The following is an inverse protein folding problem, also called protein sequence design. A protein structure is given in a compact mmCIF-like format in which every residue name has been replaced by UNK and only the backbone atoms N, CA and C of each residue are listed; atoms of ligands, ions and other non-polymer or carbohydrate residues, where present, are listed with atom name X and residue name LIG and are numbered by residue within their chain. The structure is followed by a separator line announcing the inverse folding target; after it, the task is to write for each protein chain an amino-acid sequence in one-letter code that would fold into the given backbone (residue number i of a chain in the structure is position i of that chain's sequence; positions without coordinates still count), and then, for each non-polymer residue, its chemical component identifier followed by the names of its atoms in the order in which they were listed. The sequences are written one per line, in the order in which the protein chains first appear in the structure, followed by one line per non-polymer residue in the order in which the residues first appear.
data_IF_758286960975
#
_entry.id   IF_758286960975
#
_cell.length_a   1.000
_cell.length_b   1.000
_cell.length_c   1.000
_cell.angle_alpha   90.00
_cell.angle_beta   90.00
_cell.angle_gamma   90.00
#
_symmetry.space_group_name_H-M   'P 1'
#
loop_
_entity.id
_entity.type
_entity.pdbx_description
1 polymer ?
#
# COMPACT_ATOMS: atom_id res chain seq x y z
N UNK A 1 11.09 -34.77 15.72
CA UNK A 1 9.83 -33.87 15.80
C UNK A 1 9.22 -33.53 14.43
N UNK A 2 8.21 -34.48 14.26
CA UNK A 2 7.50 -34.14 12.73
C UNK A 2 7.08 -33.01 12.63
N UNK A 3 7.88 -31.87 11.32
CA UNK A 3 7.42 -30.51 10.93
C UNK A 3 6.08 -30.53 9.89
N UNK A 4 4.92 -29.74 10.71
CA UNK A 4 4.07 -29.86 10.49
C UNK A 4 4.00 -29.26 9.45
N UNK A 5 4.27 -29.50 8.23
CA UNK A 5 3.70 -29.36 6.50
C UNK A 5 2.53 -28.90 6.56
N UNK A 6 2.40 -27.57 6.41
CA UNK A 6 0.79 -26.73 6.63
C UNK A 6 0.84 -25.38 6.22
N UNK A 7 1.86 -25.08 5.17
CA UNK A 7 2.06 -23.49 4.65
C UNK A 7 0.92 -23.73 3.57
N UNK A 8 0.07 -21.97 3.92
CA UNK A 8 -0.86 -21.86 2.35
C UNK A 8 -0.39 -21.59 1.39
N UNK A 9 -0.42 -22.32 -0.05
CA UNK A 9 0.47 -21.90 -1.26
C UNK A 9 -0.42 -20.67 -1.63
N UNK A 10 0.61 -19.40 -1.88
CA UNK A 10 0.11 -18.46 -2.28
C UNK A 10 0.22 -18.16 -3.42
N UNK A 11 1.31 -18.71 -4.23
CA UNK A 11 1.53 -18.54 -5.69
C UNK A 11 1.92 -19.56 -6.12
N UNK A 12 1.86 -20.03 -7.21
CA UNK A 12 2.31 -21.38 -8.06
C UNK A 12 3.29 -20.95 -9.47
N UNK A 13 4.03 -21.00 -9.71
CA UNK A 13 5.01 -21.09 -10.96
C UNK A 13 5.31 -22.28 -11.30
N UNK A 14 4.73 -22.58 -12.90
CA UNK A 14 5.58 -23.86 -13.78
C UNK A 14 6.55 -23.61 -14.67
N UNK A 15 7.76 -23.64 -15.13
CA UNK A 15 8.61 -23.57 -15.88
C UNK A 15 9.21 -24.74 -16.52
N UNK A 16 8.70 -24.50 -17.44
CA UNK A 16 8.80 -25.98 -18.55
C UNK A 16 9.55 -25.89 -19.76
N UNK A 17 10.92 -26.48 -19.78
CA UNK A 17 12.04 -26.63 -20.66
C UNK A 17 11.93 -28.13 -20.82
N UNK A 18 13.20 -27.88 -21.91
CA UNK A 18 13.51 -29.17 -22.58
C UNK A 18 15.13 -29.25 -22.88
N UNK A 19 15.77 -30.18 -22.44
CA UNK A 19 17.30 -31.18 -22.87
C UNK A 19 17.46 -32.06 -23.20
N UNK A 20 17.68 -31.89 -24.59
CA UNK A 20 18.30 -33.12 -25.48
C UNK A 20 17.05 -33.79 -25.66
N UNK A 21 15.32 -33.73 -25.40
CA UNK A 21 14.67 -34.27 -26.06
C UNK A 21 14.17 -34.94 -24.45
N UNK A 22 14.77 -34.35 -23.80
CA UNK A 22 14.02 -34.71 -22.41
C UNK A 22 13.27 -33.51 -21.65
N UNK A 23 12.02 -33.64 -21.44
CA UNK A 23 11.13 -32.82 -20.92
C UNK A 23 11.19 -32.91 -19.46
N UNK A 24 11.30 -31.21 -19.37
CA UNK A 24 11.69 -31.01 -18.02
C UNK A 24 10.94 -29.80 -17.15
N UNK A 25 10.56 -30.03 -16.27
CA UNK A 25 9.22 -28.79 -15.48
C UNK A 25 9.94 -28.50 -14.13
N UNK A 26 10.00 -27.16 -13.78
CA UNK A 26 10.43 -26.83 -12.24
C UNK A 26 9.48 -26.23 -11.51
N UNK A 27 8.55 -26.48 -10.71
CA UNK A 27 7.81 -26.21 -10.20
C UNK A 27 8.17 -24.94 -8.86
N UNK A 28 7.68 -24.11 -8.84
CA UNK A 28 8.04 -23.24 -7.58
C UNK A 28 6.70 -22.78 -7.20
N UNK A 29 6.72 -22.88 -6.00
CA UNK A 29 5.56 -22.66 -4.89
C UNK A 29 6.00 -21.56 -3.66
N UNK A 30 5.20 -20.45 -3.88
CA UNK A 30 5.58 -19.58 -2.67
C UNK A 30 4.48 -19.90 -1.66
N UNK A 31 4.84 -20.23 -0.54
CA UNK A 31 3.87 -20.86 0.68
C UNK A 31 4.22 -19.33 1.46
N UNK A 32 3.23 -19.44 3.02
CA UNK A 32 3.22 -18.68 3.83
C UNK A 32 4.75 -19.28 4.77
N UNK A 33 5.29 -20.12 4.48
CA UNK A 33 6.44 -21.06 5.70
C UNK A 33 7.44 -20.81 4.60
N UNK A 34 7.78 -20.70 3.18
CA UNK A 34 9.08 -20.37 2.58
C UNK A 34 8.51 -20.66 0.89
N UNK A 35 9.48 -20.55 0.36
CA UNK A 35 9.72 -21.49 -1.12
C UNK A 35 10.14 -22.84 -1.17
N UNK A 36 9.43 -23.08 -2.41
CA UNK A 36 9.44 -24.80 -2.55
C UNK A 36 9.72 -24.89 -4.34
N UNK A 37 11.06 -25.49 -4.38
CA UNK A 37 11.05 -25.93 -5.71
C UNK A 37 10.86 -27.13 -6.11
N UNK A 38 10.12 -27.92 -7.23
CA UNK A 38 10.16 -28.96 -7.38
C UNK A 38 10.90 -29.22 -8.79
N UNK A 39 12.05 -30.24 -9.06
CA UNK A 39 12.78 -30.36 -10.52
C UNK A 39 12.30 -32.11 -11.04
N UNK A 40 11.10 -31.98 -11.98
CA UNK A 40 10.42 -33.01 -12.48
C UNK A 40 11.48 -33.04 -14.18
N UNK A 41 11.74 -34.84 -13.96
CA UNK A 41 11.98 -34.93 -15.42
C UNK A 41 11.13 -36.15 -16.21
N UNK A 42 11.15 -35.93 -17.45
CA UNK A 42 9.97 -37.50 -17.65
C UNK A 42 8.84 -37.91 -16.58
N UNK A 43 8.56 -36.62 -15.73
CA UNK A 43 7.53 -36.96 -15.49
C UNK A 43 7.73 -37.18 -14.14
N UNK A 44 9.18 -37.44 -13.52
CA UNK A 44 9.13 -38.29 -12.14
C UNK A 44 10.02 -36.86 -11.70
N UNK A 45 10.04 -36.65 -10.37
CA UNK A 45 10.42 -35.37 -9.89
C UNK A 45 11.83 -36.03 -9.14
N UNK A 46 12.68 -35.64 -9.93
CA UNK A 46 14.43 -36.02 -9.34
C UNK A 46 15.49 -35.00 -8.40
N UNK A 47 14.77 -34.00 -8.26
CA UNK A 47 15.24 -32.72 -7.66
C UNK A 47 14.20 -31.87 -6.70
N UNK A 48 14.43 -31.82 -5.44
CA UNK A 48 13.56 -30.53 -4.45
C UNK A 48 14.80 -29.71 -3.81
N UNK A 49 13.86 -28.42 -3.60
CA UNK A 49 14.57 -27.54 -2.37
C UNK A 49 13.56 -26.31 -2.11
N UNK A 50 13.82 -25.81 -0.91
CA UNK A 50 13.01 -25.45 0.31
C UNK A 50 13.72 -24.07 0.67
N UNK A 51 13.30 -22.83 0.61
CA UNK A 51 13.50 -22.15 1.62
C UNK A 51 12.51 -21.18 2.37
N UNK A 52 13.09 -20.84 3.49
CA UNK A 52 11.91 -20.65 5.05
C UNK A 52 11.26 -19.53 4.61
N UNK A 53 11.20 -18.90 4.98
CA UNK A 53 9.86 -17.47 4.97
C UNK A 53 10.65 -16.34 5.32
N UNK A 54 11.52 -16.31 6.40
CA UNK A 54 12.72 -15.44 6.97
C UNK A 54 13.74 -15.74 7.26
N UNK A 55 14.93 -15.18 7.32
CA UNK A 55 16.24 -15.29 7.88
C UNK A 55 17.36 -15.05 6.83
N UNK A 56 17.95 -15.55 7.03
CA UNK A 56 19.52 -15.43 5.95
C UNK A 56 19.51 -16.24 4.41
N UNK A 57 19.02 -17.68 4.91
CA UNK A 57 18.22 -18.92 3.86
C UNK A 57 17.44 -18.36 3.13
N UNK A 58 16.54 -17.10 3.30
CA UNK A 58 15.10 -17.69 2.87
C UNK A 58 15.85 -16.41 1.27
N UNK A 59 16.69 -15.88 1.26
CA UNK A 59 17.40 -14.92 0.25
C UNK A 59 17.98 -15.61 -0.85
N UNK A 60 18.43 -17.30 -0.77
CA UNK A 60 18.88 -17.45 -1.63
C UNK A 60 18.32 -17.94 -2.87
N UNK A 61 18.85 -18.40 -4.06
CA UNK A 61 18.57 -19.00 -5.11
C UNK A 61 18.51 -20.78 -4.97
N UNK A 62 17.35 -20.95 -5.39
CA UNK A 62 16.97 -22.83 -5.15
C UNK A 62 18.31 -23.14 -5.81
N UNK A 63 18.39 -24.14 -5.95
CA UNK A 63 19.71 -25.02 -6.44
C UNK A 63 19.20 -26.31 -7.07
N UNK A 64 18.28 -27.10 -8.01
CA UNK A 64 17.98 -28.05 -8.30
C UNK A 64 19.28 -29.07 -9.42
N UNK A 65 19.47 -30.18 -8.52
CA UNK A 65 21.12 -30.78 -9.33
C UNK A 65 20.47 -32.10 -9.34
N UNK A 66 20.59 -32.90 -11.13
CA UNK A 66 19.55 -33.80 -11.16
C UNK A 66 20.97 -34.82 -12.14
N UNK A 67 21.02 -35.77 -12.68
CA UNK A 67 21.81 -36.05 -13.87
C UNK A 67 21.00 -36.95 -14.75
N UNK A 68 21.39 -36.58 -16.01
CA UNK A 68 20.94 -37.05 -17.32
C UNK A 68 21.37 -38.49 -17.88
N UNK A 69 20.22 -38.83 -18.47
CA UNK A 69 20.78 -40.87 -18.99
C UNK A 69 21.81 -40.65 -19.25
N UNK A 70 22.44 -39.99 -19.86
CA UNK A 70 23.92 -39.62 -20.89
C UNK A 70 25.05 -39.40 -19.04
N UNK A 71 24.57 -39.20 -18.42
CA UNK A 71 25.65 -38.78 -17.36
C UNK A 71 26.06 -37.49 -17.21
N UNK A 72 25.74 -36.75 -18.09
CA UNK A 72 26.03 -35.58 -18.02
C UNK A 72 25.28 -34.74 -16.77
N UNK A 73 25.84 -33.96 -15.63
CA UNK A 73 25.41 -32.74 -14.70
C UNK A 73 24.19 -32.18 -15.37
N UNK A 74 23.14 -32.11 -14.87
CA UNK A 74 22.12 -31.17 -14.87
C UNK A 74 21.32 -30.27 -13.60
N UNK A 75 22.22 -28.85 -13.78
CA UNK A 75 21.72 -27.84 -12.91
C UNK A 75 20.96 -26.86 -12.95
N UNK A 76 19.79 -26.55 -12.31
CA UNK A 76 19.00 -25.70 -12.85
C UNK A 76 18.61 -24.80 -11.49
N UNK A 77 18.89 -22.97 -11.59
CA UNK A 77 19.07 -22.44 -10.49
C UNK A 77 17.24 -21.83 -11.14
N UNK A 78 17.00 -21.46 -9.62
CA UNK A 78 15.61 -21.48 -9.91
C UNK A 78 15.12 -19.92 -8.73
N UNK A 79 14.37 -18.83 -8.83
CA UNK A 79 14.22 -18.04 -7.69
C UNK A 79 13.82 -16.84 -8.58
N UNK A 80 13.57 -15.75 -8.10
CA UNK A 80 13.19 -14.40 -8.21
C UNK A 80 13.72 -13.98 -9.04
N UNK A 81 12.91 -13.41 -9.95
CA UNK A 81 13.48 -12.12 -11.08
C UNK A 81 13.00 -10.79 -10.76
N UNK A 82 12.06 -10.58 -10.01
CA UNK A 82 10.96 -9.55 -9.75
C UNK A 82 10.47 -9.76 -8.26
N UNK A 83 10.18 -8.47 -7.55
CA UNK A 83 8.90 -8.84 -6.50
C UNK A 83 7.67 -9.84 -6.69
N UNK A 84 7.26 -10.15 -7.90
CA UNK A 84 6.08 -10.68 -8.22
C UNK A 84 6.13 -12.06 -9.44
N UNK A 85 7.37 -12.18 -9.74
CA UNK A 85 7.58 -13.57 -11.09
C UNK A 85 9.15 -14.10 -10.45
N UNK A 86 8.96 -15.45 -11.05
CA UNK A 86 10.53 -16.44 -10.48
C UNK A 86 10.55 -16.58 -12.26
N UNK A 87 12.13 -17.22 -12.14
CA UNK A 87 12.63 -17.76 -13.26
C UNK A 87 13.41 -18.73 -12.84
N UNK A 88 13.95 -19.69 -14.03
CA UNK A 88 15.02 -20.38 -13.91
C UNK A 88 15.87 -20.47 -14.81
N UNK A 89 17.29 -20.78 -14.83
CA UNK A 89 18.17 -21.04 -15.17
C UNK A 89 18.55 -22.45 -15.39
N UNK A 90 18.71 -23.19 -16.67
CA UNK A 90 19.28 -24.58 -16.66
C UNK A 90 20.40 -24.76 -17.34
N UNK A 91 21.64 -25.02 -16.58
CA UNK A 91 22.85 -25.62 -17.11
C UNK A 91 23.04 -26.95 -17.34
N UNK A 92 23.63 -27.38 -18.29
CA UNK A 92 24.22 -28.88 -18.43
C UNK A 92 25.72 -28.79 -18.21
N UNK A 93 26.42 -29.09 -17.48
CA UNK A 93 28.15 -29.50 -17.47
C UNK A 93 28.67 -27.73 -17.48
N UNK A 94 27.52 -26.86 -16.70
CA UNK A 94 27.85 -25.53 -16.27
C UNK A 94 27.36 -24.70 -17.49
N UNK A 95 27.42 -25.46 -18.81
CA UNK A 95 26.93 -24.33 -19.75
C UNK A 95 25.22 -23.87 -19.69
N UNK A 96 25.09 -22.97 -20.39
CA UNK A 96 23.62 -23.15 -19.66
C UNK A 96 22.63 -23.12 -21.14
N UNK A 97 21.78 -23.79 -21.33
CA UNK A 97 21.21 -24.24 -22.61
C UNK A 97 19.62 -24.06 -22.35
N UNK A 98 19.06 -23.49 -21.17
CA UNK A 98 17.73 -22.95 -21.06
C UNK A 98 17.30 -21.69 -20.05
N UNK A 99 16.83 -20.84 -20.59
CA UNK A 99 16.44 -19.49 -19.30
C UNK A 99 15.23 -18.75 -20.11
N UNK A 100 14.38 -19.12 -18.42
CA UNK A 100 13.07 -18.89 -18.76
C UNK A 100 13.21 -17.89 -18.86
N UNK A 101 13.73 -16.78 -18.70
CA UNK A 101 14.18 -14.92 -19.04
C UNK A 101 15.23 -14.85 -19.58
N UNK A 102 15.60 -14.13 -20.58
CA UNK A 102 16.89 -14.62 -21.28
C UNK A 102 17.70 -13.23 -20.79
N UNK A 103 19.04 -13.14 -20.20
CA UNK A 103 19.24 -11.93 -19.76
C UNK A 103 19.15 -11.22 -18.32
N UNK A 104 17.57 -11.93 -17.67
CA UNK A 104 17.40 -11.86 -16.26
C UNK A 104 18.49 -12.56 -15.56
N UNK A 105 18.87 -11.74 -14.33
CA UNK A 105 19.80 -12.53 -12.78
C UNK A 105 18.53 -12.60 -12.28
N UNK A 106 18.74 -13.82 -11.76
CA UNK A 106 17.54 -14.81 -10.95
C UNK A 106 18.80 -14.54 -9.61
N UNK A 107 17.75 -13.63 -8.86
CA UNK A 107 17.96 -13.03 -7.51
C UNK A 107 16.77 -12.64 -6.39
N UNK A 108 17.23 -13.05 -5.03
CA UNK A 108 15.85 -11.63 -4.51
C UNK A 108 16.06 -10.71 -4.65
N UNK A 109 15.09 -10.06 -4.31
CA UNK A 109 15.42 -8.49 -4.85
C UNK A 109 15.60 -7.55 -3.58
N UNK A 110 16.73 -6.97 -4.12
CA UNK A 110 18.04 -6.52 -3.33
C UNK A 110 16.76 -5.46 -1.91
N UNK A 111 16.49 -5.21 -3.01
CA UNK A 111 15.17 -4.15 -1.22
C UNK A 111 14.88 -4.80 -0.74
N UNK A 112 14.11 -5.97 -0.58
CA UNK A 112 13.69 -6.63 0.61
C UNK A 112 14.55 -7.57 0.87
N UNK A 113 15.88 -7.75 0.66
CA UNK A 113 16.95 -8.62 1.23
C UNK A 113 17.12 -8.49 2.17
N UNK A 114 18.13 -7.53 2.26
CA UNK A 114 18.16 -7.00 4.05
C UNK A 114 17.01 -6.85 5.04
N UNK A 115 16.33 -6.45 4.60
CA UNK A 115 15.14 -7.10 5.82
C UNK A 115 14.94 -8.40 6.22
N UNK A 116 14.30 -8.94 4.91
CA UNK A 116 13.69 -10.28 4.75
C UNK A 116 15.46 -11.12 5.83
N UNK A 117 16.37 -10.82 6.01
CA UNK A 117 17.62 -11.33 6.49
C UNK A 117 17.69 -10.69 8.06
N UNK A 118 17.27 -9.54 8.57
CA UNK A 118 17.23 -9.19 10.02
C UNK A 118 16.12 -9.84 10.13
N UNK A 119 15.10 -10.31 9.94
CA UNK A 119 13.83 -10.73 10.96
C UNK A 119 14.30 -12.33 11.66
N UNK A 120 15.83 -13.17 11.36
CA UNK A 120 16.38 -14.57 12.29
C UNK A 120 16.54 -13.99 13.60
N UNK A 121 17.21 -13.00 13.73
CA UNK A 121 18.26 -12.55 14.43
C UNK A 121 17.34 -11.75 15.70
N UNK A 122 15.81 -12.14 15.84
CA UNK A 122 15.08 -11.29 17.12
C UNK A 122 15.20 -9.90 17.17
N UNK A 123 16.29 -9.40 15.94
CA UNK A 123 15.65 -7.85 15.93
C UNK A 123 15.15 -7.41 15.39
N UNK A 124 13.74 -7.50 15.68
CA UNK A 124 12.39 -7.38 15.04
C UNK A 124 12.49 -5.97 15.84
N UNK A 125 12.49 -5.94 17.15
CA UNK A 125 13.05 -4.75 17.82
C UNK A 125 13.93 -3.40 17.35
N UNK A 126 14.67 -4.08 16.63
CA UNK A 126 16.00 -3.03 16.68
C UNK A 126 15.54 -2.29 15.30
N UNK A 127 15.11 -3.63 14.36
CA UNK A 127 15.15 -2.92 12.82
C UNK A 127 13.76 -2.63 12.40
N UNK A 128 12.68 -3.05 13.28
CA UNK A 128 11.56 -1.72 13.28
C UNK A 128 12.11 -0.73 13.89
N UNK A 129 12.64 -0.53 15.20
CA UNK A 129 13.46 0.44 15.89
C UNK A 129 14.20 1.61 14.63
N UNK A 130 15.39 0.58 13.97
CA UNK A 130 16.09 1.71 12.81
C UNK A 130 15.45 2.31 11.48
N UNK A 131 14.27 1.33 11.07
CA UNK A 131 13.48 1.79 9.87
C UNK A 131 12.46 2.72 10.43
N UNK A 132 12.12 2.74 12.32
CA UNK A 132 11.16 3.56 12.82
C UNK A 132 12.21 5.16 13.63
N UNK A 133 13.57 5.05 13.29
CA UNK A 133 14.51 5.74 13.40
C UNK A 133 15.23 6.64 12.14
N UNK A 134 14.62 6.08 11.65
CA UNK A 134 15.02 6.87 10.11
C UNK A 134 16.31 6.21 9.33
N UNK A 135 16.08 5.18 8.47
CA UNK A 135 16.91 4.99 7.76
C UNK A 135 16.74 6.15 6.40
N UNK A 136 17.93 6.81 5.74
CA UNK A 136 17.78 8.15 4.97
C UNK A 136 16.93 7.50 3.34
N UNK A 137 17.14 5.99 3.35
CA UNK A 137 16.47 5.43 2.24
C UNK A 137 15.06 4.80 1.99
N UNK A 138 14.74 4.92 3.63
CA UNK A 138 13.14 4.38 3.26
C UNK A 138 11.84 5.51 3.21
N UNK A 139 11.16 4.93 1.85
CA UNK A 139 10.28 5.82 1.38
C UNK A 139 9.37 6.10 2.44
N UNK A 140 9.24 5.74 3.54
CA UNK A 140 8.31 5.70 4.93
C UNK A 140 8.66 5.72 5.78
N UNK A 141 8.39 7.35 6.85
CA UNK A 141 8.22 8.14 7.59
C UNK A 141 7.29 8.12 8.68
N UNK A 142 8.12 6.89 9.80
CA UNK A 142 6.79 6.35 10.82
C UNK A 142 7.30 7.68 12.21
N UNK A 143 7.87 8.34 12.16
CA UNK A 143 8.16 9.58 13.46
C UNK A 143 7.08 10.37 13.06
N UNK A 144 6.11 10.60 11.36
CA UNK A 144 4.45 11.50 11.49
C UNK A 144 4.04 10.78 12.44
N UNK A 145 3.79 9.56 12.75
CA UNK A 145 2.90 8.62 13.43
C UNK A 145 2.95 9.22 14.99
N UNK A 146 4.29 9.41 15.13
CA UNK A 146 5.01 9.53 16.78
C UNK A 146 4.81 11.01 17.00
N UNK A 147 4.48 11.79 16.28
CA UNK A 147 4.51 13.09 16.46
C UNK A 147 2.84 13.33 16.48
N UNK A 148 2.17 13.01 15.92
CA UNK A 148 0.85 12.86 15.42
C UNK A 148 0.12 12.18 16.43
N UNK A 149 0.26 11.49 17.07
CA UNK A 149 -0.17 10.37 17.82
C UNK A 149 -1.69 10.66 18.89
N UNK A 150 -1.28 11.84 19.62
CA UNK A 150 -2.22 12.48 20.20
C UNK A 150 -3.28 12.91 19.46
N UNK A 151 -3.22 14.00 18.22
CA UNK A 151 -4.64 13.90 17.30
C UNK A 151 -5.55 12.60 16.96
N UNK A 152 -4.28 11.84 16.71
CA UNK A 152 -4.66 10.58 16.23
C UNK A 152 -6.04 9.59 17.00
N UNK A 153 -5.62 10.00 18.12
CA UNK A 153 -6.52 9.03 19.54
C UNK A 153 -7.30 9.97 19.71
N UNK A 154 -6.97 10.91 19.63
CA UNK A 154 -8.38 12.12 19.84
C UNK A 154 -9.40 11.82 18.94
N UNK A 155 -9.01 11.92 17.51
CA UNK A 155 -10.29 11.68 15.92
C UNK A 155 -10.58 9.97 16.24
N UNK A 156 -9.61 9.14 16.67
CA UNK A 156 -10.30 7.51 16.52
C UNK A 156 -11.48 7.65 17.91
N UNK A 157 -11.15 8.21 18.91
CA UNK A 157 -12.11 8.33 20.01
C UNK A 157 -13.22 9.11 19.56
N UNK A 158 -13.23 10.10 19.21
CA UNK A 158 -14.53 10.91 18.42
C UNK A 158 -15.57 9.74 17.26
N UNK A 159 -14.83 9.44 16.25
CA UNK A 159 -15.54 8.66 15.70
C UNK A 159 -15.95 7.08 15.90
N UNK A 160 -15.35 6.68 16.97
CA UNK A 160 -15.76 5.31 17.80
C UNK A 160 -17.20 5.85 18.52
N UNK A 161 -17.46 7.41 19.57
CA UNK A 161 -18.12 7.36 20.25
C UNK A 161 -19.23 8.12 19.36
N UNK A 162 -18.93 8.81 18.02
CA UNK A 162 -19.93 9.12 16.84
C UNK A 162 -21.06 7.83 16.58
N UNK A 163 -19.98 6.74 16.09
CA UNK A 163 -20.78 4.97 15.91
C UNK A 163 -21.78 4.73 17.13
N UNK A 164 -21.60 4.81 18.49
CA UNK A 164 -21.88 4.84 19.38
C UNK A 164 -23.27 5.29 19.16
N UNK A 165 -23.08 7.00 19.44
CA UNK A 165 -24.06 7.80 19.36
C UNK A 165 -25.40 7.13 18.73
N UNK A 166 -24.90 7.40 16.71
CA UNK A 166 -25.56 6.86 16.13
C UNK A 166 -25.97 5.82 15.74
N UNK A 167 -25.80 4.40 16.63
CA UNK A 167 -26.35 2.94 16.61
C UNK A 167 -27.61 3.07 18.01
N UNK A 168 -27.46 4.07 18.77
CA UNK A 168 -28.20 3.86 20.04
C UNK A 168 -29.01 4.82 19.86
N UNK A 169 -29.25 5.88 18.61
CA UNK A 169 -29.86 6.98 18.42
C UNK A 169 -30.17 7.35 16.79
N UNK A 170 -30.24 8.47 16.29
CA UNK A 170 -30.65 9.02 15.08
C UNK A 170 -29.05 9.94 14.72
N UNK A 171 -28.78 9.58 13.25
CA UNK A 171 -27.96 10.06 12.95
C UNK A 171 -27.54 11.65 13.01
N UNK A 172 -28.42 12.53 13.06
CA UNK A 172 -28.96 14.22 13.17
C UNK A 172 -28.24 13.96 14.65
N UNK A 173 -28.62 13.45 15.58
CA UNK A 173 -28.44 13.29 16.98
C UNK A 173 -26.42 13.13 17.00
N UNK A 174 -26.31 12.40 16.60
CA UNK A 174 -25.01 12.09 16.93
C UNK A 174 -23.90 13.28 15.65
N UNK A 175 -24.59 13.64 14.81
CA UNK A 175 -23.57 14.91 14.16
C UNK A 175 -23.85 16.01 14.91
N UNK A 176 -24.71 16.70 15.88
CA UNK A 176 -24.81 17.23 17.09
C UNK A 176 -24.05 17.27 17.80
N UNK A 177 -24.03 16.06 18.77
CA UNK A 177 -22.89 15.63 19.63
C UNK A 177 -21.55 15.80 19.09
N UNK A 178 -21.35 15.55 18.00
CA UNK A 178 -19.58 15.56 17.46
C UNK A 178 -19.49 16.51 17.05
N UNK A 179 -20.00 17.72 16.33
CA UNK A 179 -20.18 19.46 16.30
C UNK A 179 -19.62 19.80 17.20
N UNK A 180 -20.54 19.80 18.68
CA UNK A 180 -20.54 20.05 19.82
C UNK A 180 -18.97 19.66 20.80
N UNK A 181 -18.81 18.40 20.59
CA UNK A 181 -17.07 17.88 21.33
C UNK A 181 -15.86 18.62 20.17
N UNK A 182 -16.45 18.69 19.01
CA UNK A 182 -15.57 19.00 18.04
C UNK A 182 -15.24 20.67 18.82
N UNK A 183 -16.02 21.15 18.54
CA UNK A 183 -15.63 22.60 19.54
C UNK A 183 -15.37 22.72 21.09
N UNK A 184 -15.65 21.82 21.67
CA UNK A 184 -15.23 21.73 23.06
C UNK A 184 -13.71 21.66 23.12
N UNK A 185 -13.39 20.37 21.86
CA UNK A 185 -12.11 20.17 21.77
C UNK A 185 -10.98 21.34 21.32
N UNK A 186 -11.80 22.26 20.79
CA UNK A 186 -11.26 23.51 20.22
C UNK A 186 -10.64 24.81 22.01
N UNK A 187 -11.99 24.74 22.13
CA UNK A 187 -11.38 25.03 23.41
C UNK A 187 -10.62 24.68 24.36
N UNK A 188 -10.98 22.80 24.49
CA UNK A 188 -9.68 22.63 25.50
C UNK A 188 -7.88 22.73 24.66
N UNK A 189 -8.23 22.51 23.42
CA UNK A 189 -6.20 23.18 22.56
C UNK A 189 -6.19 24.43 22.90
N UNK A 190 -7.19 25.28 23.20
CA UNK A 190 -7.02 26.78 23.11
C UNK A 190 -6.20 27.01 24.70
N UNK A 191 -7.08 26.05 25.61
CA UNK A 191 -6.62 26.60 27.44
C UNK A 191 -5.00 25.67 27.54
N UNK A 192 -5.36 24.30 27.05
CA UNK A 192 -4.25 23.59 27.42
C UNK A 192 -2.77 23.46 26.29
N UNK A 193 -2.80 24.09 25.61
CA UNK A 193 -1.70 24.32 24.35
C UNK A 193 -1.17 23.18 23.92
N UNK A 194 -1.90 22.24 24.59
CA UNK A 194 -1.45 20.88 23.59
C UNK A 194 -2.37 20.76 22.40
N UNK A 195 -1.49 19.90 21.24
CA UNK A 195 -1.84 20.12 19.75
C UNK A 195 -3.07 18.84 19.89
N UNK A 196 -4.42 19.12 20.56
CA UNK A 196 -5.18 17.57 20.65
C UNK A 196 -5.84 17.52 19.45
N UNK A 197 -6.20 18.76 18.33
CA UNK A 197 -7.04 18.40 17.06
C UNK A 197 -5.79 18.17 16.00
N UNK A 198 -5.01 18.70 15.92
CA UNK A 198 -3.53 19.14 15.16
C UNK A 198 -4.42 19.41 13.65
N UNK A 199 -3.56 20.16 13.07
CA UNK A 199 -3.76 21.14 11.96
C UNK A 199 -5.21 20.92 10.69
N UNK A 200 -5.34 19.64 10.45
CA UNK A 200 -5.89 18.99 9.86
C UNK A 200 -7.68 18.50 10.27
N UNK A 201 -7.53 18.46 11.75
CA UNK A 201 -8.85 18.35 12.16
C UNK A 201 -9.92 19.51 12.54
N UNK A 202 -9.11 20.62 12.61
CA UNK A 202 -10.07 22.12 12.54
C UNK A 202 -11.03 21.90 11.16
N UNK A 203 -10.19 21.68 9.88
CA UNK A 203 -11.32 21.34 8.66
C UNK A 203 -12.11 20.23 8.70
N UNK A 204 -11.49 19.78 9.66
CA UNK A 204 -12.95 17.72 9.73
C UNK A 204 -13.73 18.89 10.52
N UNK A 205 -13.61 19.57 11.64
CA UNK A 205 -14.47 19.94 12.47
C UNK A 205 -15.44 21.15 11.69
N UNK A 206 -14.81 21.77 10.97
CA UNK A 206 -15.80 22.78 9.84
C UNK A 206 -16.77 22.05 8.92
N UNK A 207 -16.56 21.09 8.39
CA UNK A 207 -16.85 20.38 7.59
C UNK A 207 -17.75 19.38 8.38
N UNK A 208 -17.95 18.85 9.60
CA UNK A 208 -18.82 17.65 10.47
C UNK A 208 -19.95 19.15 11.21
N UNK A 209 -19.37 20.16 11.42
CA UNK A 209 -20.81 21.37 11.07
C UNK A 209 -21.42 21.93 10.20
N UNK A 210 -20.74 22.02 9.15
CA UNK A 210 -21.79 22.27 7.94
C UNK A 210 -22.64 21.19 7.68
N UNK A 211 -21.61 20.12 7.99
CA UNK A 211 -23.01 18.89 7.61
C UNK A 211 -24.28 18.48 8.40
N UNK A 212 -23.86 19.36 9.75
CA UNK A 212 -24.80 18.83 10.60
C UNK A 212 -26.36 20.46 10.51
N UNK A 213 -25.46 20.99 10.00
CA UNK A 213 -26.24 22.28 9.99
C UNK A 213 -26.86 22.15 8.89
N UNK A 214 -26.55 21.24 7.47
CA UNK A 214 -27.29 21.08 6.75
C UNK A 214 -28.33 19.53 6.61
N UNK A 215 -27.91 18.89 7.67
CA UNK A 215 -28.57 18.12 8.94
C UNK A 215 -29.79 18.50 9.70
N UNK A 216 -30.16 19.77 9.90
CA UNK A 216 -31.04 19.96 10.33
C UNK A 216 -31.72 21.08 9.64
N UNK A 217 -31.08 21.60 8.69
CA UNK A 217 -32.39 22.40 7.60
C UNK A 217 -33.18 21.02 6.44
N UNK A 218 -32.13 19.62 6.34
CA UNK A 218 -33.25 19.02 5.38
C UNK A 218 -32.61 17.63 6.10
N UNK A 219 -33.97 17.35 6.22
CA UNK A 219 -34.32 15.59 7.56
C UNK A 219 -34.93 14.31 5.95
N UNK A 220 -34.67 14.90 5.14
CA UNK A 220 -35.32 14.14 4.24
C UNK A 220 -34.58 13.03 3.13
N UNK A 221 -34.26 11.72 2.87
CA UNK A 221 -33.81 10.82 2.38
C UNK A 221 -32.72 11.18 1.52
N UNK A 222 -33.51 11.80 0.75
CA UNK A 222 -33.08 11.98 -0.90
C UNK A 222 -31.97 13.46 -0.36
N UNK A 223 -32.20 14.35 0.54
CA UNK A 223 -31.37 15.15 1.02
C UNK A 223 -30.06 14.54 1.47
N UNK A 224 -30.24 13.70 1.96
CA UNK A 224 -29.20 12.67 2.57
C UNK A 224 -27.92 12.75 1.35
N UNK A 225 -28.57 11.79 0.23
CA UNK A 225 -27.55 11.44 -0.51
C UNK A 225 -26.72 13.14 -1.77
N UNK A 226 -27.68 13.91 -1.49
CA UNK A 226 -27.07 14.99 -2.09
C UNK A 226 -26.21 15.70 -1.02
N UNK A 227 -26.57 15.85 0.15
CA UNK A 227 -25.75 16.78 1.52
C UNK A 227 -24.15 15.91 1.39
N UNK A 228 -23.81 14.47 0.83
CA UNK A 228 -22.40 13.60 0.86
C UNK A 228 -21.79 14.74 -0.26
N UNK A 229 -22.83 14.85 -1.82
CA UNK A 229 -22.37 15.27 -2.49
C UNK A 229 -21.90 16.77 -2.34
N UNK A 230 -22.26 17.39 -1.62
CA UNK A 230 -22.01 19.38 -1.59
C UNK A 230 -21.26 19.01 -0.60
N UNK A 231 -20.91 18.28 0.39
CA UNK A 231 -19.97 18.65 1.51
C UNK A 231 -18.65 18.12 0.35
N UNK A 232 -18.43 16.90 -0.27
CA UNK A 232 -17.12 16.08 -1.08
C UNK A 232 -17.06 17.91 -2.08
N UNK A 233 -17.85 18.06 -2.53
CA UNK A 233 -17.42 18.95 -3.92
C UNK A 233 -17.51 20.27 -2.57
N UNK A 234 -17.70 20.74 -1.98
CA UNK A 234 -16.87 22.08 -1.00
C UNK A 234 -15.49 21.75 -0.88
N UNK A 235 -15.22 20.45 0.02
CA UNK A 235 -13.79 19.63 0.36
C UNK A 235 -12.87 19.51 -0.93
N UNK A 236 -13.39 19.54 -2.11
CA UNK A 236 -12.85 19.18 -3.40
C UNK A 236 -12.30 20.40 -3.54
N UNK A 237 -12.96 21.73 -3.58
CA UNK A 237 -12.63 22.70 -4.05
C UNK A 237 -11.57 23.81 -3.13
N UNK A 238 -12.02 23.57 -1.67
CA UNK A 238 -10.79 24.02 -1.26
C UNK A 238 -9.73 23.03 -1.49
N UNK A 239 -9.51 21.92 -1.01
CA UNK A 239 -7.94 21.18 -1.49
C UNK A 239 -7.34 21.72 -3.09
N UNK A 240 -8.52 21.94 -3.96
CA UNK A 240 -7.93 22.22 -4.90
C UNK A 240 -7.29 23.51 -5.47
N UNK A 241 -7.89 24.57 -5.00
CA UNK A 241 -7.63 25.96 -4.33
C UNK A 241 -6.50 25.84 -3.94
N UNK A 242 -6.20 25.21 -2.79
CA UNK A 242 -5.26 25.36 -1.72
C UNK A 242 -3.91 24.60 -3.10
N UNK A 243 -3.69 23.77 -3.44
CA UNK A 243 -3.03 22.99 -3.87
C UNK A 243 -1.87 23.74 -5.67
N UNK A 244 -3.59 24.36 -6.14
CA UNK A 244 -3.43 25.55 -7.21
C UNK A 244 -2.31 26.56 -6.63
N UNK A 245 -2.74 26.72 -5.54
CA UNK A 245 -2.27 28.05 -4.84
C UNK A 245 -0.65 27.44 -4.42
N UNK A 246 -0.27 26.18 -4.23
CA UNK A 246 1.16 25.64 -3.77
C UNK A 246 1.10 24.53 -2.58
N UNK A 247 0.51 24.34 -2.63
CA UNK A 247 -0.33 23.66 -0.78
C UNK A 247 -0.51 24.14 0.76
N UNK A 248 0.34 25.30 0.38
CA UNK A 248 0.63 26.41 1.91
C UNK A 248 -0.28 26.22 3.01
N UNK A 249 -1.44 25.62 2.78
CA UNK A 249 -2.90 25.41 4.11
C UNK A 249 -3.13 24.26 4.13
N UNK A 250 -3.80 23.25 3.35
CA UNK A 250 -5.18 22.25 3.79
C UNK A 250 -3.61 21.40 3.68
N UNK A 251 -3.49 21.36 2.40
CA UNK A 251 -2.07 19.78 1.48
C UNK A 251 -1.44 19.80 2.40
N UNK A 252 -0.41 21.32 2.70
CA UNK A 252 0.77 21.21 4.01
C UNK A 252 0.73 19.96 5.06
N UNK A 253 -0.65 20.47 5.49
CA UNK A 253 -1.14 20.29 7.21
C UNK A 253 -1.76 18.40 6.39
N UNK A 254 -2.07 18.01 5.59
CA UNK A 254 -2.88 16.51 5.19
C UNK A 254 -1.54 15.69 5.11
N UNK A 255 0.05 16.47 4.39
CA UNK A 255 1.40 16.08 3.95
C UNK A 255 1.76 15.91 5.26
N UNK A 256 1.75 16.51 6.55
CA UNK A 256 2.35 16.02 7.71
C UNK A 256 2.13 14.99 8.73
N UNK A 257 0.75 14.52 8.28
CA UNK A 257 0.18 13.30 8.58
C UNK A 257 0.45 11.68 7.55
N UNK A 258 0.93 11.93 6.60
CA UNK A 258 1.24 11.13 5.61
C UNK A 258 2.43 10.45 6.27
N UNK A 259 2.58 8.74 5.94
CA UNK A 259 3.80 8.72 6.75
C UNK A 259 4.73 8.43 5.31
N UNK A 260 4.70 9.83 4.09
CA UNK A 260 5.47 9.32 2.92
C UNK A 260 6.80 10.16 2.76
N UNK A 261 7.98 9.77 2.60
CA UNK A 261 8.78 11.20 2.12
C UNK A 261 8.65 11.48 0.67
N UNK A 262 9.07 12.91 0.09
CA UNK A 262 8.96 13.29 -0.87
C UNK A 262 7.79 13.93 -1.44
N UNK A 263 6.58 13.58 -0.69
CA UNK A 263 5.49 14.46 -1.62
C UNK A 263 5.50 15.83 -1.42
N UNK A 264 4.95 16.35 -2.68
CA UNK A 264 4.50 18.07 -3.10
C UNK A 264 3.09 18.27 -2.60
N UNK A 265 3.40 19.51 -1.79
CA UNK A 265 2.16 20.21 -1.34
C UNK A 265 1.08 20.34 -2.02
N UNK A 266 1.61 21.49 -3.01
CA UNK A 266 0.52 21.61 -3.89
C UNK A 266 -0.07 20.63 -5.15
N UNK A 267 1.03 19.48 -5.18
CA UNK A 267 0.09 18.24 -5.89
C UNK A 267 -0.66 17.48 -5.28
N UNK A 268 -0.51 17.47 -4.56
CA UNK A 268 -1.33 16.73 -2.88
C UNK A 268 -2.76 17.28 -2.68
N UNK A 269 -2.73 18.16 -3.06
CA UNK A 269 -3.81 19.10 -2.86
C UNK A 269 -4.46 19.37 -3.97
N UNK A 270 -3.74 19.29 -5.26
CA UNK A 270 -4.61 19.29 -6.41
C UNK A 270 -5.33 17.36 -6.63
N UNK A 271 -4.63 16.48 -6.35
CA UNK A 271 -4.75 14.86 -6.26
C UNK A 271 -6.14 15.13 -5.50
N UNK A 272 -5.74 15.43 -4.23
CA UNK A 272 -6.97 15.40 -3.39
C UNK A 272 -8.24 16.37 -3.65
N UNK A 273 -8.23 17.05 -4.65
CA UNK A 273 -9.58 18.26 -4.91
C UNK A 273 -9.87 17.05 -6.26
N UNK A 274 -8.58 16.84 -7.24
CA UNK A 274 -9.51 15.96 -8.23
C UNK A 274 -10.13 14.85 -7.85
N UNK A 275 -9.55 14.00 -6.88
CA UNK A 275 -10.39 12.93 -6.26
C UNK A 275 -11.21 12.99 -5.57
N UNK A 276 -11.95 14.17 -4.73
CA UNK A 276 -12.96 14.72 -3.97
C UNK A 276 -14.13 15.18 -5.25
N UNK A 277 -13.45 15.20 -6.26
CA UNK A 277 -14.61 16.16 -7.06
C UNK A 277 -15.06 14.62 -7.75
N UNK A 278 -14.61 13.79 -8.20
CA UNK A 278 -14.51 12.40 -8.85
C UNK A 278 -15.34 11.61 -8.26
N UNK A 279 -14.92 11.81 -6.79
CA UNK A 279 -15.80 10.54 -5.93
C UNK A 279 -17.14 11.72 -5.68
N UNK A 280 -18.05 12.67 -5.00
CA UNK A 280 -18.76 13.73 -5.10
C UNK A 280 -19.75 13.35 -7.03
N UNK A 281 -18.92 13.15 -7.60
CA UNK A 281 -19.75 13.39 -9.08
C UNK A 281 -20.38 12.00 -9.46
N UNK A 282 -19.25 10.71 -9.01
CA UNK A 282 -20.05 9.48 -8.36
C UNK A 282 -21.30 9.25 -7.82
N UNK A 283 -20.84 10.05 -6.52
CA UNK A 283 -22.02 9.40 -5.43
C UNK A 283 -23.28 10.11 -6.36
N UNK A 284 -23.11 11.58 -7.18
CA UNK A 284 -23.88 12.13 -7.46
C UNK A 284 -24.79 11.69 -8.77
N UNK A 285 -23.96 10.88 -9.72
CA UNK A 285 -24.48 9.44 -10.39
C UNK A 285 -25.47 8.85 -9.79
N UNK A 286 -25.23 7.66 -9.13
CA UNK A 286 -25.63 6.51 -8.62
C UNK A 286 -26.67 7.28 -7.84
N UNK A 287 -26.71 8.46 -6.89
CA UNK A 287 -27.86 8.54 -6.37
C UNK A 287 -29.11 9.50 -7.18
N UNK A 288 -28.45 10.36 -8.66
CA UNK A 288 -29.61 10.59 -9.73
C UNK A 288 -30.04 9.46 -10.87
N UNK A 289 -29.55 8.04 -10.97
CA UNK A 289 -29.42 7.45 -11.88
C UNK A 289 -29.65 6.23 -10.86
N UNK A 290 -30.02 5.68 -9.47
CA UNK A 290 -30.20 4.34 -9.10
C UNK A 290 -31.12 4.56 -8.20
N UNK A 291 -31.77 2.88 -7.75
CA UNK A 291 -32.60 3.11 -6.46
C UNK A 291 -31.94 3.02 -5.26
N UNK A 292 -32.24 3.67 -4.67
CA UNK A 292 -31.64 3.82 -2.83
C UNK A 292 -31.37 2.82 -2.53
N UNK A 293 -31.81 1.53 -2.52
CA UNK A 293 -30.76 0.34 -2.02
C UNK A 293 -29.35 0.09 -2.97
N UNK A 294 -29.48 0.37 -4.08
CA UNK A 294 -28.09 0.59 -4.93
C UNK A 294 -27.35 1.19 -4.39
N UNK A 295 -27.93 2.76 -4.25
CA UNK A 295 -26.74 3.93 -3.46
C UNK A 295 -26.38 3.45 -2.40
N UNK A 296 -26.88 2.88 -1.78
CA UNK A 296 -26.86 2.16 0.10
C UNK A 296 -25.69 1.46 -0.25
N UNK A 297 -25.89 0.38 -1.45
CA UNK A 297 -24.37 -0.58 -1.58
C UNK A 297 -23.35 0.01 -1.95
N UNK A 298 -24.00 0.64 -2.92
CA UNK A 298 -22.25 1.84 -3.74
C UNK A 298 -21.89 2.64 -2.52
N UNK A 299 -22.53 3.46 -1.58
CA UNK A 299 -22.14 4.36 -0.47
C UNK A 299 -21.39 3.32 0.59
N UNK A 300 -21.89 2.56 0.80
CA UNK A 300 -20.97 1.77 2.24
C UNK A 300 -19.57 1.06 1.50
N UNK A 301 -19.66 -0.02 0.51
CA UNK A 301 -18.97 -1.25 0.02
C UNK A 301 -17.82 -0.60 -1.14
N UNK A 302 -18.64 0.07 -2.36
CA UNK A 302 -17.98 0.54 -3.34
C UNK A 302 -17.08 1.57 -3.35
N UNK A 303 -17.77 3.08 -2.78
CA UNK A 303 -16.99 4.26 -2.43
C UNK A 303 -15.75 3.74 -1.43
N UNK A 304 -15.36 3.12 -0.29
CA UNK A 304 -14.13 2.51 -0.28
C UNK A 304 -13.22 2.10 -1.22
N UNK A 305 -13.11 1.31 -2.08
CA UNK A 305 -12.60 0.13 -2.64
C UNK A 305 -12.04 1.39 -4.39
N UNK A 306 -13.20 2.39 -4.03
CA UNK A 306 -12.74 3.64 -5.27
C UNK A 306 -11.81 4.49 -4.97
N UNK A 307 -11.98 4.86 -3.52
CA UNK A 307 -11.64 5.93 -2.85
C UNK A 307 -10.37 5.66 -2.79
N UNK A 308 -9.93 4.23 -2.17
CA UNK A 308 -8.50 3.41 -2.38
C UNK A 308 -7.77 3.37 -3.03
N UNK A 309 -8.77 3.15 -4.58
CA UNK A 309 -7.84 3.18 -5.94
C UNK A 309 -7.44 4.67 -6.01
N UNK A 310 -8.07 5.44 -6.15
CA UNK A 310 -7.96 7.17 -6.15
C UNK A 310 -6.83 7.74 -5.35
N UNK A 311 -7.00 7.55 -4.11
CA UNK A 311 -5.90 7.55 -2.92
C UNK A 311 -4.03 7.24 -3.34
N UNK A 312 -4.33 6.21 -3.73
CA UNK A 312 -2.90 5.68 -4.44
C UNK A 312 -2.54 6.13 -5.36
N UNK A 313 -3.08 6.44 -6.30
CA UNK A 313 -3.39 7.01 -7.86
C UNK A 313 -2.47 8.42 -7.33
N UNK A 314 -3.27 9.41 -6.05
CA UNK A 314 -3.11 10.43 -5.54
C UNK A 314 -1.93 10.68 -5.13
N UNK A 315 -1.40 9.77 -4.16
CA UNK A 315 -0.10 9.46 -3.75
C UNK A 315 0.95 9.19 -4.89
N UNK A 316 1.02 8.47 -5.92
CA UNK A 316 1.93 8.31 -7.07
C UNK A 316 2.35 9.96 -7.73
N UNK A 317 1.26 10.62 -7.78
CA UNK A 317 1.30 11.66 -8.28
C UNK A 317 2.06 12.79 -7.90
N UNK A 318 1.56 12.79 -5.95
CA UNK A 318 2.17 13.67 -5.80
C UNK A 318 3.50 13.39 -5.05
N UNK A 319 3.94 12.10 -5.31
CA UNK A 319 5.04 11.89 -5.17
C UNK A 319 6.05 12.01 -6.71
N UNK A 320 5.68 12.50 -7.52
CA UNK A 320 6.04 12.82 -8.82
C UNK A 320 6.81 11.48 -9.41
N UNK A 321 6.23 10.41 -9.00
CA UNK A 321 6.70 9.13 -9.38
C UNK A 321 5.77 8.62 -10.97
N UNK A 322 4.59 8.94 -11.10
CA UNK A 322 4.06 9.13 -12.37
C UNK A 322 4.87 9.58 -13.95
N UNK A 323 5.49 10.54 -13.43
CA UNK A 323 6.25 11.63 -14.34
C UNK A 323 7.75 11.44 -14.36
N UNK A 324 8.51 10.29 -13.15
CA UNK A 324 9.41 9.81 -13.20
C UNK A 324 10.12 8.96 -14.43
N UNK A 325 9.01 8.03 -14.18
CA UNK A 325 9.22 6.56 -15.27
C UNK A 325 9.09 7.25 -16.89
N UNK A 326 8.63 8.57 -17.29
CA UNK A 326 8.41 8.74 -18.38
C UNK A 326 9.49 10.16 -18.49
N UNK A 327 9.99 10.44 -17.93
CA UNK A 327 11.31 11.50 -17.97
C UNK A 327 12.28 11.17 -17.15
N UNK A 328 13.26 10.66 -17.30
CA UNK A 328 14.35 10.48 -15.89
C UNK A 328 15.02 10.94 -15.99
N UNK A 329 15.36 11.83 -14.48
CA UNK A 329 16.15 13.19 -15.06
C UNK A 329 17.59 12.45 -14.60
N UNK A 330 17.98 13.21 -15.48
CA UNK A 330 19.69 13.09 -16.11
C UNK A 330 20.89 12.81 -14.74
N UNK A 331 20.63 11.47 -14.53
CA UNK A 331 21.59 11.31 -13.37
C UNK A 331 23.31 11.44 -14.22
N UNK A 332 24.21 12.35 -14.10
CA UNK A 332 25.63 12.59 -14.52
C UNK A 332 26.02 11.66 -13.97
N UNK A 333 27.13 10.54 -14.54
CA UNK A 333 27.58 9.30 -14.09
C UNK A 333 28.67 9.20 -13.07
N UNK A 334 28.88 8.39 -12.15
CA UNK A 334 29.58 8.62 -11.27
C UNK A 334 31.06 9.12 -11.99
N UNK A 335 31.67 10.06 -10.78
CA UNK A 335 33.22 10.56 -10.96
C UNK A 335 34.17 9.94 -10.84
N UNK A 336 34.21 8.73 -10.99
CA UNK A 336 34.90 7.35 -10.87
C UNK A 336 35.22 6.57 -12.18
N UNK A 337 34.15 7.42 -13.28
CA UNK A 337 34.01 6.95 -14.86
C UNK A 337 34.65 7.75 -15.68
N UNK A 338 35.02 9.03 -15.14
CA UNK A 338 35.68 9.90 -15.79
C UNK A 338 36.93 10.10 -15.77
N UNK A 339 37.95 8.72 -15.65
CA UNK A 339 39.19 9.03 -15.39
C UNK A 339 40.07 7.61 -16.62
#
# INVERSE_FOLDING_TARGET
MAEKQGGLTLWRYRRQFAVDGVPGCVTLRSRTDGLFSELELNGRIVARDQTPAIGPSAVRNHLLTSTLPDGSLLTVEAGYISSRNMGIAVRRDDVTVHESHPGRTIAYPEKYRAQMVAYADGSMGDAFKQNASGDANSEIDFSAFKRNRIPLAVDILLGLLFFVIAKYTDLTTAAIVGAGLGLALLVAQKITKIDLLGGLALFGIALMIASAALALMFQSDEAVKYRTTVIGLVSAGLFLIDGLRGGNGLAIRLKNYLPYRGIDAGRLGIGMGLMGAAMAALNLIVALYTSTDVWLFYSTFADFVVSMGLILIVFQYAQGKIWRETWPRYRPPPADEAG
#
